data_IF_967093349276
#
_entry.id   IF_967093349276
#
_cell.length_a   1.000
_cell.length_b   1.000
_cell.length_c   1.000
_cell.angle_alpha   90.00
_cell.angle_beta   90.00
_cell.angle_gamma   90.00
#
_symmetry.space_group_name_H-M   'P 1'
#
loop_
_entity.id
_entity.type
_entity.pdbx_description
1 polymer ?
#
# COMPACT_ATOMS: atom_id res chain seq x y z
N UNK A 1 -62.13 9.27 54.40
CA UNK A 1 -61.27 9.92 54.08
C UNK A 1 -59.79 9.61 53.64
N UNK A 2 -59.46 9.28 52.21
CA UNK A 2 -58.96 8.27 51.45
C UNK A 2 -57.98 8.87 49.82
N UNK A 3 -57.08 10.04 49.97
CA UNK A 3 -56.25 10.61 49.34
C UNK A 3 -55.42 9.42 48.96
N UNK A 4 -55.60 9.11 47.24
CA UNK A 4 -54.53 8.36 46.68
C UNK A 4 -53.76 9.72 46.04
N UNK A 5 -52.63 9.26 46.28
CA UNK A 5 -51.00 10.05 45.85
C UNK A 5 -51.18 9.90 44.17
N UNK A 6 -51.22 11.17 43.69
CA UNK A 6 -50.57 11.18 42.24
C UNK A 6 -49.58 11.17 42.05
N UNK A 7 -48.90 9.87 41.43
CA UNK A 7 -47.39 9.93 40.86
C UNK A 7 -47.71 10.55 39.85
N UNK A 8 -46.68 11.65 39.90
CA UNK A 8 -46.59 13.20 39.13
C UNK A 8 -44.97 12.12 38.12
N UNK A 9 -45.52 11.06 36.90
CA UNK A 9 -44.38 10.73 36.12
C UNK A 9 -44.43 11.20 34.70
N UNK A 10 -43.54 12.53 34.55
CA UNK A 10 -43.76 13.64 33.43
C UNK A 10 -42.08 13.74 33.03
N UNK A 11 -41.63 13.83 33.58
CA UNK A 11 -40.04 14.21 33.43
C UNK A 11 -38.58 12.83 32.24
N UNK A 12 -39.06 11.66 32.85
CA UNK A 12 -38.17 10.53 32.65
C UNK A 12 -38.73 10.40 31.01
N UNK A 13 -39.13 11.10 30.32
CA UNK A 13 -39.28 10.19 28.79
C UNK A 13 -38.32 10.91 27.86
N UNK A 14 -38.19 12.40 27.90
CA UNK A 14 -37.02 13.06 27.35
C UNK A 14 -35.37 12.50 27.78
N UNK A 15 -35.74 12.56 28.75
CA UNK A 15 -34.34 11.97 28.95
C UNK A 15 -33.54 10.84 28.88
N UNK A 16 -34.48 10.12 28.76
CA UNK A 16 -34.52 8.34 28.57
C UNK A 16 -33.98 8.57 27.00
N UNK A 17 -35.27 9.51 25.98
CA UNK A 17 -34.56 9.54 24.82
C UNK A 17 -33.25 10.15 24.25
N UNK A 18 -33.05 11.15 25.03
CA UNK A 18 -31.85 11.68 25.24
C UNK A 18 -30.71 10.93 25.30
N UNK A 19 -30.31 9.88 26.57
CA UNK A 19 -29.28 9.16 26.78
C UNK A 19 -29.58 8.17 25.71
N UNK A 20 -30.50 7.63 25.34
CA UNK A 20 -30.82 6.51 23.73
C UNK A 20 -30.06 6.98 22.84
N UNK A 21 -30.36 8.10 22.40
CA UNK A 21 -29.58 9.05 20.83
C UNK A 21 -28.13 9.36 21.49
N UNK A 22 -27.73 9.59 22.55
CA UNK A 22 -26.29 9.64 22.76
C UNK A 22 -25.52 8.27 22.64
N UNK A 23 -26.21 7.71 23.33
CA UNK A 23 -25.60 5.72 23.16
C UNK A 23 -25.52 5.37 21.59
N UNK A 24 -26.59 5.87 21.23
CA UNK A 24 -27.08 5.73 19.85
C UNK A 24 -25.44 6.10 18.87
N UNK A 25 -25.41 7.06 18.84
CA UNK A 25 -24.14 8.23 18.62
C UNK A 25 -23.26 7.33 18.83
N UNK A 26 -22.23 7.60 19.91
CA UNK A 26 -21.12 7.08 20.74
C UNK A 26 -21.37 5.53 20.15
N UNK A 27 -22.15 4.66 19.75
CA UNK A 27 -21.68 2.49 19.36
C UNK A 27 -21.75 3.39 17.52
N UNK A 28 -22.25 4.29 17.14
CA UNK A 28 -22.14 4.19 15.49
C UNK A 28 -20.80 4.73 15.22
N UNK A 29 -20.25 5.46 16.24
CA UNK A 29 -18.53 6.00 16.11
C UNK A 29 -17.87 5.10 15.90
N UNK A 30 -18.05 4.45 17.73
CA UNK A 30 -17.26 2.90 17.34
C UNK A 30 -16.73 1.79 16.73
N UNK A 31 -18.32 1.92 15.35
CA UNK A 31 -18.26 1.18 14.74
C UNK A 31 -17.32 1.63 13.19
N UNK A 32 -17.66 2.91 13.06
CA UNK A 32 -16.89 3.42 12.13
C UNK A 32 -15.05 3.63 12.65
N UNK A 33 -14.69 3.92 13.45
CA UNK A 33 -13.37 3.43 14.07
C UNK A 33 -12.65 2.07 13.70
N UNK A 34 -13.78 1.21 14.03
CA UNK A 34 -13.55 -0.54 14.09
C UNK A 34 -13.50 -0.67 12.86
N UNK A 35 -13.79 -0.08 11.56
CA UNK A 35 -14.17 -0.29 10.12
C UNK A 35 -13.00 0.54 9.34
N UNK A 36 -12.53 1.01 9.96
CA UNK A 36 -11.32 2.39 9.57
C UNK A 36 -9.95 1.66 10.17
N UNK A 37 -9.87 0.71 10.99
CA UNK A 37 -8.39 0.31 11.50
C UNK A 37 -8.28 -0.87 10.77
N UNK A 38 -9.16 -2.38 10.10
CA UNK A 38 -9.38 -2.79 9.77
C UNK A 38 -8.75 -2.08 8.07
N UNK A 39 -9.02 -1.84 7.59
CA UNK A 39 -8.71 -1.26 6.49
C UNK A 39 -6.97 -0.89 6.47
N UNK A 40 -6.80 -0.08 7.67
CA UNK A 40 -5.17 0.66 7.66
C UNK A 40 -4.70 -0.85 7.88
N UNK A 41 -5.25 -1.88 8.35
CA UNK A 41 -3.81 -3.08 8.74
C UNK A 41 -3.84 -4.11 7.03
N UNK A 42 -5.20 -3.53 6.21
CA UNK A 42 -4.82 -4.56 4.87
C UNK A 42 -4.08 -3.75 4.29
N UNK A 43 -4.32 -2.62 4.72
CA UNK A 43 -3.04 -1.79 3.62
C UNK A 43 -1.95 -1.55 3.77
N UNK A 44 -1.28 -1.57 4.90
CA UNK A 44 0.04 -1.98 5.42
C UNK A 44 0.51 -3.36 4.90
N UNK A 45 -0.44 -4.36 4.83
CA UNK A 45 0.46 -5.91 4.36
C UNK A 45 0.15 -5.67 3.07
N UNK A 46 -0.94 -4.87 2.28
CA UNK A 46 -0.85 -4.85 0.48
C UNK A 46 0.80 -3.72 0.43
N UNK A 47 1.10 -3.23 1.50
CA UNK A 47 2.46 -1.87 1.06
C UNK A 47 3.32 -2.57 1.11
N UNK A 48 3.78 -4.08 2.32
CA UNK A 48 4.69 -4.56 2.46
C UNK A 48 4.67 -5.99 0.93
N UNK A 49 4.27 -6.17 0.31
CA UNK A 49 3.38 -6.81 -1.08
C UNK A 49 3.97 -6.25 -1.95
N UNK A 50 3.70 -4.66 -2.10
CA UNK A 50 3.86 -4.28 -3.57
C UNK A 50 5.70 -4.48 -3.22
N UNK A 51 6.11 -3.75 -1.91
CA UNK A 51 7.64 -3.79 -2.17
C UNK A 51 8.42 -4.61 -2.38
N UNK A 52 7.89 -6.25 -1.65
CA UNK A 52 8.59 -7.29 -2.67
C UNK A 52 8.43 -7.14 -3.83
N UNK A 53 7.15 -7.25 -4.24
CA UNK A 53 7.18 -7.45 -5.90
C UNK A 53 7.89 -6.31 -6.69
N UNK A 54 8.13 -5.30 -6.26
CA UNK A 54 9.12 -4.39 -6.44
C UNK A 54 10.40 -5.00 -6.74
N UNK A 55 10.95 -5.36 -5.19
CA UNK A 55 11.70 -6.13 -4.59
C UNK A 55 12.25 -7.30 -6.20
N UNK A 56 11.51 -8.10 -6.29
CA UNK A 56 11.89 -9.17 -7.17
C UNK A 56 12.01 -9.07 -8.34
N UNK A 57 11.39 -7.29 -8.88
CA UNK A 57 11.31 -7.22 -10.55
C UNK A 57 13.13 -6.10 -10.25
N UNK A 58 13.78 -5.81 -9.61
CA UNK A 58 15.14 -5.23 -9.15
C UNK A 58 15.74 -6.72 -8.98
N UNK A 59 15.98 -7.74 -8.75
CA UNK A 59 16.54 -9.31 -9.03
C UNK A 59 15.96 -9.73 -9.74
N UNK A 60 15.03 -9.80 -10.77
CA UNK A 60 15.11 -10.35 -12.33
C UNK A 60 15.66 -8.91 -13.05
N UNK A 61 15.67 -7.76 -12.94
CA UNK A 61 16.18 -6.55 -13.79
C UNK A 61 18.01 -6.69 -13.64
N UNK A 62 18.39 -6.89 -12.17
CA UNK A 62 19.54 -7.25 -12.22
C UNK A 62 20.42 -8.53 -12.58
N UNK A 63 19.85 -9.89 -12.73
CA UNK A 63 19.92 -10.66 -13.44
C UNK A 63 20.05 -10.53 -14.96
N UNK A 64 19.02 -9.44 -16.08
CA UNK A 64 19.30 -9.18 -17.17
C UNK A 64 20.56 -8.29 -17.59
N UNK A 65 20.91 -7.43 -16.67
CA UNK A 65 21.82 -6.70 -16.75
C UNK A 65 23.43 -7.77 -16.56
N UNK A 66 23.44 -8.32 -15.24
CA UNK A 66 24.97 -8.94 -15.03
C UNK A 66 24.94 -10.21 -15.85
N UNK A 67 23.66 -10.82 -16.23
CA UNK A 67 23.80 -12.18 -16.70
C UNK A 67 23.54 -11.95 -18.52
N UNK A 68 22.64 -11.58 -18.51
CA UNK A 68 23.00 -11.31 -20.49
C UNK A 68 23.26 -10.12 -21.04
N UNK A 69 23.67 -9.09 -20.30
CA UNK A 69 24.52 -8.08 -20.68
C UNK A 69 23.43 -6.85 -21.23
N UNK A 70 21.75 -6.94 -21.00
CA UNK A 70 20.75 -6.29 -21.26
C UNK A 70 20.60 -5.20 -20.83
N UNK A 71 20.09 -4.02 -20.97
CA UNK A 71 19.88 -3.13 -20.21
C UNK A 71 18.29 -2.45 -21.11
N UNK A 72 17.13 -2.86 -20.77
CA UNK A 72 15.73 -2.45 -22.27
C UNK A 72 15.37 -1.13 -21.20
N UNK A 73 15.66 -0.22 -22.10
CA UNK A 73 15.49 1.08 -22.01
C UNK A 73 13.82 1.05 -22.14
N UNK A 74 13.34 1.90 -21.03
CA UNK A 74 11.89 1.30 -20.99
C UNK A 74 11.52 0.32 -19.71
N UNK A 75 10.07 0.44 -19.08
CA UNK A 75 9.39 -0.10 -18.51
C UNK A 75 9.27 -1.20 -19.03
N UNK A 76 9.77 -2.64 -18.56
CA UNK A 76 9.45 -3.96 -19.12
C UNK A 76 8.43 -4.91 -18.25
N UNK A 77 7.32 -5.50 -18.66
CA UNK A 77 6.33 -5.73 -17.68
C UNK A 77 7.05 -6.96 -17.10
N UNK A 78 7.02 -7.35 -15.81
CA UNK A 78 7.36 -8.95 -15.21
C UNK A 78 5.91 -9.32 -14.86
N UNK A 79 5.76 -10.14 -14.68
CA UNK A 79 4.71 -10.48 -14.10
C UNK A 79 4.94 -12.07 -12.76
N UNK A 80 4.37 -11.67 -11.76
CA UNK A 80 4.92 -12.50 -10.32
C UNK A 80 3.40 -13.40 -10.21
N UNK A 81 4.27 -14.21 -10.12
CA UNK A 81 2.75 -15.69 -9.36
C UNK A 81 2.81 -16.01 -7.84
N UNK A 82 1.53 -16.54 -7.43
CA UNK A 82 0.99 -16.73 -6.01
C UNK A 82 0.55 -15.25 -6.06
N UNK A 83 0.88 -14.91 -3.94
CA UNK A 83 0.72 -13.70 -3.62
C UNK A 83 0.96 -12.52 -4.28
N UNK A 84 1.56 -12.31 -5.19
CA UNK A 84 1.78 -11.40 -5.71
C UNK A 84 1.56 -11.04 -6.98
N UNK A 85 0.88 -12.13 -7.37
CA UNK A 85 0.24 -11.95 -8.82
C UNK A 85 -0.93 -10.94 -9.30
N UNK A 86 -1.33 -10.21 -8.56
CA UNK A 86 -2.17 -9.47 -8.32
C UNK A 86 -1.58 -8.12 -8.64
N UNK A 87 -0.11 -7.91 -8.54
CA UNK A 87 0.73 -6.43 -8.73
C UNK A 87 1.43 -6.73 -10.30
N UNK A 88 1.13 -5.39 -11.31
CA UNK A 88 1.69 -4.97 -12.06
C UNK A 88 2.91 -4.72 -11.59
N UNK A 89 4.56 -5.32 -12.48
CA UNK A 89 5.56 -4.77 -12.19
C UNK A 89 6.22 -4.31 -13.37
N UNK A 90 6.37 -3.13 -13.25
CA UNK A 90 7.31 -2.17 -14.61
C UNK A 90 8.97 -2.06 -13.95
N UNK A 91 9.33 -2.61 -15.01
CA UNK A 91 11.19 -2.30 -14.53
C UNK A 91 11.48 -1.99 -15.61
N UNK A 92 12.04 -0.77 -15.54
CA UNK A 92 12.97 0.08 -16.25
C UNK A 92 14.72 -0.31 -15.52
N UNK A 93 15.39 -0.14 -16.70
CA UNK A 93 17.04 0.36 -16.64
C UNK A 93 17.77 1.52 -17.70
N UNK A 94 18.24 2.00 -17.08
CA UNK A 94 19.17 2.75 -17.81
C UNK A 94 20.56 3.05 -17.22
N UNK A 95 21.58 3.58 -18.18
CA UNK A 95 22.71 4.28 -17.29
C UNK A 95 22.52 5.69 -16.38
N UNK A 96 23.04 5.65 -15.58
CA UNK A 96 23.24 6.75 -14.82
C UNK A 96 24.32 7.94 -15.33
N UNK A 97 24.85 7.45 -16.09
CA UNK A 97 25.83 8.83 -17.03
C UNK A 97 26.66 8.16 -17.51
N UNK A 98 27.27 8.96 -18.42
CA UNK A 98 28.51 8.19 -19.28
C UNK A 98 29.45 7.84 -18.78
N UNK A 99 30.22 6.34 -19.43
CA UNK A 99 31.07 5.09 -18.56
C UNK A 99 32.13 5.83 -17.89
N UNK A 100 32.59 5.24 -17.00
CA UNK A 100 34.08 5.65 -16.16
C UNK A 100 34.99 5.02 -16.61
N UNK A 101 36.33 5.87 -17.25
CA UNK A 101 37.84 5.10 -17.30
C UNK A 101 38.52 4.92 -15.93
N UNK A 102 38.99 3.53 -15.25
CA UNK A 102 39.52 2.90 -14.13
C UNK A 102 40.39 2.30 -14.96
N UNK A 103 41.59 3.09 -15.37
CA UNK A 103 43.10 2.30 -15.66
C UNK A 103 42.57 1.84 -17.34
N UNK A 104 42.66 0.54 -17.15
CA UNK A 104 42.45 -0.46 -18.85
C UNK A 104 40.62 -0.72 -18.52
N UNK A 105 40.13 -0.59 -17.69
CA UNK A 105 38.58 -1.24 -17.69
C UNK A 105 38.06 0.68 -17.79
N UNK A 106 36.66 -0.40 -18.47
CA UNK A 106 35.63 0.68 -18.94
C UNK A 106 34.36 0.67 -18.07
N UNK A 107 33.77 1.54 -17.09
CA UNK A 107 32.67 0.67 -16.07
C UNK A 107 31.49 1.96 -16.29
N UNK A 108 30.34 0.82 -16.41
CA UNK A 108 29.29 2.12 -16.56
C UNK A 108 28.44 1.82 -15.66
N UNK A 109 27.64 2.54 -14.75
CA UNK A 109 26.62 2.29 -13.89
C UNK A 109 25.47 2.71 -14.25
N UNK A 110 24.70 1.56 -14.21
CA UNK A 110 22.93 1.24 -14.31
C UNK A 110 22.42 1.44 -13.41
N UNK A 111 21.09 2.30 -13.45
CA UNK A 111 19.80 2.29 -12.39
C UNK A 111 18.94 1.39 -12.67
N UNK A 112 18.50 0.74 -12.25
CA UNK A 112 17.25 -0.52 -12.32
C UNK A 112 16.05 0.29 -11.47
N UNK A 113 14.95 0.28 -12.11
CA UNK A 113 13.87 1.06 -11.32
C UNK A 113 12.99 -0.04 -11.31
N UNK A 114 12.50 -0.78 -10.21
CA UNK A 114 11.15 -1.28 -10.22
C UNK A 114 10.19 -0.48 -9.70
N UNK A 115 8.78 -0.15 -10.25
CA UNK A 115 7.76 -0.31 -9.55
C UNK A 115 6.51 -1.36 -9.74
N UNK A 116 6.08 -1.83 -8.39
CA UNK A 116 4.98 -2.21 -8.52
C UNK A 116 3.53 -1.89 -8.04
N UNK A 117 2.46 -1.97 -9.03
CA UNK A 117 1.68 -1.64 -8.34
C UNK A 117 0.18 -2.20 -8.43
N UNK A 118 -0.62 -2.21 -7.92
CA UNK A 118 -1.96 -2.97 -7.30
C UNK A 118 -2.75 -2.25 -8.30
N UNK A 119 -4.13 -2.98 -8.81
CA UNK A 119 -5.11 -2.96 -9.88
C UNK A 119 -5.90 -1.42 -9.31
N UNK A 120 -5.20 -0.14 -10.58
CA UNK A 120 -5.61 1.54 -10.42
C UNK A 120 -7.08 1.49 -10.33
N UNK A 121 -7.61 2.40 -10.12
CA UNK A 121 -8.97 3.11 -9.24
C UNK A 121 -9.69 2.02 -7.78
N UNK A 122 -8.82 1.33 -7.71
CA UNK A 122 -10.17 0.23 -6.30
C UNK A 122 -9.53 1.21 -4.95
N UNK A 123 -10.01 1.44 -3.95
CA UNK A 123 -9.72 2.30 -2.78
C UNK A 123 -8.47 1.51 -1.80
N UNK A 124 -8.38 0.02 -2.41
CA UNK A 124 -7.04 -0.25 -1.78
C UNK A 124 -6.08 -0.28 -2.63
N UNK A 125 -5.88 1.04 -3.34
CA UNK A 125 -4.95 1.50 -4.49
C UNK A 125 -3.52 1.31 -3.67
N UNK A 126 -2.35 0.51 -4.08
CA UNK A 126 -0.77 0.58 -3.66
C UNK A 126 -0.13 0.55 -4.63
N UNK A 127 0.77 1.02 -4.74
CA UNK A 127 1.87 1.36 -5.52
C UNK A 127 3.29 1.43 -4.87
N UNK A 128 4.45 1.16 -5.28
CA UNK A 128 5.80 1.45 -4.57
C UNK A 128 6.91 1.37 -5.71
N UNK A 129 7.69 1.87 -5.63
CA UNK A 129 8.52 2.29 -6.21
C UNK A 129 9.88 1.89 -5.51
N UNK A 130 10.92 1.72 -6.29
CA UNK A 130 12.14 1.09 -5.52
C UNK A 130 12.80 1.08 -6.50
N UNK A 131 14.27 1.94 -6.30
CA UNK A 131 15.47 1.75 -7.48
C UNK A 131 16.86 1.32 -7.19
N UNK A 132 18.36 0.98 -7.81
CA UNK A 132 19.31 0.20 -7.14
C UNK A 132 20.16 0.30 -8.37
N UNK A 133 21.62 0.48 -7.78
CA UNK A 133 22.55 0.70 -8.96
C UNK A 133 23.15 -0.20 -8.79
N UNK A 134 24.03 -0.46 -10.17
CA UNK A 134 24.82 -1.94 -10.25
C UNK A 134 25.78 -1.26 -11.39
N UNK A 135 27.23 -1.52 -11.18
CA UNK A 135 28.50 -1.34 -12.11
C UNK A 135 28.63 -2.93 -13.13
N UNK A 136 28.76 -2.79 -13.93
CA UNK A 136 29.01 -3.31 -15.24
C UNK A 136 30.24 -2.51 -16.02
#
# INVERSE_FOLDING_TARGET
MSRTPRTESGFVLPTAIFLLVVLAALAAYMVSLSRTSHLSSALDVQGTRAYLAARAGIEWGAWQLLRNSSCVAGPTRVALSGTLAAFSVDVSCAPSGPPYTDGADTITVYVITSTAASTPGQVDYVERQIRASFSK
#
